data_IF_940248642393
#
_entry.id   IF_940248642393
#
_cell.length_a   1.000
_cell.length_b   1.000
_cell.length_c   1.000
_cell.angle_alpha   90.00
_cell.angle_beta   90.00
_cell.angle_gamma   90.00
#
_symmetry.space_group_name_H-M   'P 1'
#
loop_
_entity.id
_entity.type
_entity.pdbx_description
1 polymer ?
#
# COMPACT_ATOMS: atom_id res chain seq x y z
N UNK A 1 8.43 2.06 -22.61
CA UNK A 1 7.62 2.64 -21.54
C UNK A 1 7.90 4.23 -21.67
N UNK A 2 7.20 5.00 -21.25
CA UNK A 2 7.18 6.34 -21.33
C UNK A 2 7.52 6.80 -19.19
N UNK A 3 8.20 7.65 -19.26
CA UNK A 3 8.47 8.05 -18.09
C UNK A 3 7.32 7.95 -17.37
N UNK A 4 6.93 9.59 -17.70
CA UNK A 4 5.64 9.65 -17.04
C UNK A 4 5.03 8.24 -16.67
N UNK A 5 4.59 7.35 -17.75
CA UNK A 5 3.85 6.11 -17.06
C UNK A 5 4.14 5.04 -16.46
N UNK A 6 5.56 5.69 -16.47
CA UNK A 6 6.26 4.52 -15.02
C UNK A 6 5.84 5.17 -13.83
N UNK A 7 5.78 6.05 -13.95
CA UNK A 7 5.53 6.84 -12.64
C UNK A 7 4.19 6.67 -12.13
N UNK A 8 2.85 6.98 -12.79
CA UNK A 8 1.97 6.53 -13.07
C UNK A 8 1.54 5.19 -12.48
N UNK A 9 2.05 4.38 -13.47
CA UNK A 9 1.72 2.82 -13.16
C UNK A 9 2.27 2.77 -11.35
N UNK A 10 3.41 2.97 -11.25
CA UNK A 10 4.15 2.93 -9.67
C UNK A 10 2.94 3.56 -8.50
N UNK A 11 2.47 4.88 -9.14
CA UNK A 11 1.57 5.58 -8.05
C UNK A 11 -0.01 4.75 -7.66
N UNK A 12 -0.02 4.16 -8.46
CA UNK A 12 -1.27 3.40 -9.01
C UNK A 12 -0.92 2.19 -8.07
N UNK A 13 -0.19 1.42 -8.17
CA UNK A 13 0.62 0.42 -7.53
C UNK A 13 0.61 0.35 -5.96
N UNK A 14 1.20 1.40 -5.72
CA UNK A 14 1.65 2.15 -4.42
C UNK A 14 0.75 2.31 -3.56
N UNK A 15 -0.37 2.96 -4.32
CA UNK A 15 -1.88 3.38 -3.10
C UNK A 15 -2.63 2.01 -3.19
N UNK A 16 -2.84 1.19 -4.30
CA UNK A 16 -3.70 -0.12 -3.81
C UNK A 16 -2.97 -1.13 -2.82
N UNK A 17 -1.47 -1.16 -2.67
CA UNK A 17 -1.17 -1.89 -1.69
C UNK A 17 -0.91 -1.26 -0.39
N UNK A 18 -0.95 -0.12 -0.89
CA UNK A 18 -0.98 1.09 1.07
C UNK A 18 -2.29 1.00 1.54
N UNK A 19 -3.40 0.90 0.84
CA UNK A 19 -4.54 0.44 1.15
C UNK A 19 -4.75 -0.96 1.74
N UNK A 20 -4.62 -1.82 1.05
CA UNK A 20 -4.55 -3.22 1.66
C UNK A 20 -3.35 -3.71 2.75
N UNK A 21 -2.55 -3.08 3.03
CA UNK A 21 -1.92 -2.67 3.67
C UNK A 21 -2.21 -2.14 5.27
N UNK A 22 -2.94 -1.05 5.40
CA UNK A 22 -3.64 -0.65 6.58
C UNK A 22 -4.22 -1.32 7.83
N UNK A 23 -5.11 -2.20 7.12
CA UNK A 23 -5.75 -3.20 8.12
C UNK A 23 -5.12 -4.56 8.78
N UNK A 24 -3.64 -4.24 8.28
CA UNK A 24 -2.76 -5.77 8.67
C UNK A 24 -2.43 -4.92 10.43
N UNK A 25 -2.62 -5.75 11.38
CA UNK A 25 -2.04 -5.88 12.60
C UNK A 25 -2.02 -4.70 13.54
N UNK A 26 -3.70 -4.40 13.14
CA UNK A 26 -3.91 -3.42 13.86
C UNK A 26 -4.39 -4.06 14.90
N UNK A 27 -3.67 -3.01 16.38
CA UNK A 27 -4.16 -3.54 17.51
C UNK A 27 -5.75 -2.82 17.84
N UNK A 28 -6.71 -3.44 18.18
CA UNK A 28 -8.04 -2.38 18.84
C UNK A 28 -7.74 -1.94 20.32
N UNK A 29 -8.30 -0.30 19.84
CA UNK A 29 -8.16 0.22 21.47
C UNK A 29 -8.92 -0.46 22.35
N UNK A 30 -9.78 -1.57 22.36
CA UNK A 30 -10.60 -2.43 23.49
C UNK A 30 -9.43 -3.57 24.11
N UNK A 31 -8.50 -3.93 23.18
CA UNK A 31 -7.18 -4.72 23.81
C UNK A 31 -6.22 -4.05 24.87
N UNK A 32 -6.30 -2.82 24.78
CA UNK A 32 -5.39 -1.74 26.21
C UNK A 32 -6.64 -1.05 26.88
N UNK A 33 -6.26 -1.46 28.52
CA UNK A 33 -6.88 -0.94 29.46
C UNK A 33 -6.68 0.58 29.73
N UNK A 34 -5.78 1.07 28.85
CA UNK A 34 -5.69 2.34 29.67
C UNK A 34 -4.64 3.62 28.51
N UNK A 35 -5.71 3.27 27.65
CA UNK A 35 -5.56 4.36 26.29
C UNK A 35 -5.93 6.00 26.85
N UNK A 36 -6.67 6.57 27.91
CA UNK A 36 -6.82 7.50 28.41
C UNK A 36 -7.42 8.33 28.13
N UNK A 37 -7.90 8.24 26.74
CA UNK A 37 -8.78 9.40 26.07
C UNK A 37 -10.06 9.15 25.85
N UNK A 38 -10.76 10.15 27.07
CA UNK A 38 -11.77 10.40 27.09
C UNK A 38 -12.52 11.01 25.59
N UNK A 39 -13.84 10.35 24.93
CA UNK A 39 -14.64 10.30 24.04
C UNK A 39 -13.66 9.78 22.79
N UNK A 40 -12.92 9.04 22.50
CA UNK A 40 -12.11 8.47 21.54
C UNK A 40 -13.24 7.48 20.61
N UNK A 41 -13.12 7.52 19.60
CA UNK A 41 -13.98 6.52 18.70
C UNK A 41 -13.52 5.14 19.04
N UNK A 42 -14.38 4.14 19.18
CA UNK A 42 -13.84 2.94 19.62
C UNK A 42 -13.68 1.94 18.55
N UNK A 43 -13.75 2.64 17.40
CA UNK A 43 -13.23 2.31 16.15
C UNK A 43 -11.84 2.23 15.55
N UNK A 44 -11.35 3.14 16.67
CA UNK A 44 -9.94 3.63 16.04
C UNK A 44 -8.57 2.50 16.47
N UNK A 45 -7.84 2.42 15.96
CA UNK A 45 -6.46 1.86 16.36
C UNK A 45 -6.11 2.75 17.21
N UNK A 46 -5.74 2.16 18.09
CA UNK A 46 -4.53 2.39 19.43
C UNK A 46 -3.22 2.95 19.12
N UNK A 47 -2.68 2.29 18.10
CA UNK A 47 -1.68 2.57 17.22
C UNK A 47 -1.57 2.25 15.89
N UNK A 48 -1.59 2.91 15.08
CA UNK A 48 -1.53 2.56 13.76
C UNK A 48 -0.26 2.38 13.17
N UNK A 49 0.65 2.70 13.70
CA UNK A 49 2.11 2.41 13.44
C UNK A 49 2.19 2.91 11.26
N UNK A 50 1.63 3.86 11.21
CA UNK A 50 1.45 4.04 9.60
C UNK A 50 3.37 4.44 8.80
N UNK A 51 3.79 4.52 9.55
CA UNK A 51 5.07 4.91 8.95
C UNK A 51 6.09 3.27 8.64
N UNK A 52 5.45 2.31 9.37
CA UNK A 52 6.12 0.73 8.89
C UNK A 52 5.47 0.40 8.04
N UNK A 53 4.00 0.91 7.75
CA UNK A 53 2.85 -0.20 7.01
C UNK A 53 3.13 0.95 5.47
N UNK A 54 3.20 2.60 5.63
CA UNK A 54 4.04 3.21 3.94
C UNK A 54 5.52 2.33 3.87
N UNK A 55 6.30 1.99 4.66
CA UNK A 55 7.31 1.60 4.07
C UNK A 55 7.27 0.23 3.52
N UNK A 56 6.53 -0.26 3.97
CA UNK A 56 6.11 -2.42 3.49
C UNK A 56 5.17 -1.81 2.71
N UNK A 57 4.30 -1.31 2.24
CA UNK A 57 3.77 -0.93 0.96
C UNK A 57 4.39 -0.34 -0.48
N UNK A 58 5.60 0.59 0.22
CA UNK A 58 7.02 1.02 -0.82
C UNK A 58 7.31 -0.24 -1.86
N UNK A 59 7.70 -1.34 -0.65
CA UNK A 59 8.69 -2.20 -0.94
C UNK A 59 7.57 -3.35 -1.69
N UNK A 60 6.54 -3.44 -0.83
CA UNK A 60 5.87 -4.28 -2.25
C UNK A 60 5.26 -4.12 -3.49
N UNK A 61 4.95 -2.44 -3.47
CA UNK A 61 4.36 -1.70 -4.44
C UNK A 61 5.99 -1.57 -5.79
N UNK A 62 7.01 -1.58 -5.18
CA UNK A 62 7.91 -1.69 -6.09
C UNK A 62 8.33 -2.86 -7.04
N UNK A 63 8.12 -4.00 -6.31
CA UNK A 63 8.08 -5.16 -6.66
C UNK A 63 7.12 -5.54 -7.92
N UNK A 64 5.55 -5.12 -7.54
CA UNK A 64 4.95 -5.49 -8.46
C UNK A 64 4.57 -4.58 -9.57
N UNK A 65 5.57 -3.41 -9.36
CA UNK A 65 5.98 -1.94 -10.87
C UNK A 65 6.64 -2.84 -11.31
N UNK A 66 7.79 -3.71 -10.98
CA UNK A 66 9.07 -3.91 -11.86
C UNK A 66 8.41 -5.42 -12.62
N UNK A 67 7.46 -5.96 -11.81
CA UNK A 67 6.88 -7.10 -12.87
C UNK A 67 6.35 -6.60 -13.87
N UNK A 68 5.31 -5.48 -13.38
CA UNK A 68 4.92 -4.74 -14.22
C UNK A 68 5.22 -4.01 -15.42
N UNK A 69 6.47 -3.89 -15.28
CA UNK A 69 7.85 -2.74 -16.01
C UNK A 69 7.81 -4.18 -17.05
N UNK A 70 8.28 -4.99 -16.38
CA UNK A 70 9.12 -6.20 -17.19
C UNK A 70 7.89 -6.66 -18.21
N UNK A 71 6.78 -7.05 -17.76
CA UNK A 71 5.71 -7.21 -18.79
C UNK A 71 5.78 -6.54 -20.08
N UNK A 72 4.84 -5.28 -19.84
CA UNK A 72 5.07 -4.18 -20.62
C UNK A 72 6.58 -4.09 -22.01
N UNK A 73 7.63 -4.24 -21.37
CA UNK A 73 9.00 -4.14 -21.96
C UNK A 73 9.31 -5.17 -22.64
N UNK A 74 8.67 -6.26 -22.60
CA UNK A 74 8.73 -7.65 -23.10
C UNK A 74 8.03 -7.65 -24.33
N UNK A 75 7.01 -6.66 -24.47
CA UNK A 75 6.40 -6.70 -25.92
C UNK A 75 5.64 -8.27 -26.09
N UNK A 76 5.46 -9.26 -24.80
CA UNK A 76 4.64 -10.26 -25.10
C UNK A 76 2.86 -9.87 -25.28
N UNK A 77 2.65 -8.73 -25.15
CA UNK A 77 0.86 -8.55 -25.23
C UNK A 77 1.11 -7.00 -26.44
N UNK A 78 1.19 -7.67 -28.04
CA UNK A 78 1.13 -6.97 -28.82
C UNK A 78 -0.50 -6.72 -29.27
N UNK A 79 -1.35 -6.08 -29.53
CA UNK A 79 -2.95 -6.00 -29.56
C UNK A 79 -2.26 -5.31 -31.54
N UNK A 80 -1.26 -5.27 -31.69
CA UNK A 80 -0.79 -4.70 -33.42
C UNK A 80 -1.52 -6.38 -34.48
N UNK A 81 -2.11 -6.94 -34.47
CA UNK A 81 -2.42 -8.06 -34.93
C UNK A 81 -3.63 -8.19 -35.37
#
# INVERSE_FOLDING_TARGET
>A
MNPAGAVVIYIVWWWVIFLAVLPMNVEGRWEKPDDGVEGADPGAPADPRLKQKAWLATRIAFAFWLVTAAIILSGVFNFLD
#
